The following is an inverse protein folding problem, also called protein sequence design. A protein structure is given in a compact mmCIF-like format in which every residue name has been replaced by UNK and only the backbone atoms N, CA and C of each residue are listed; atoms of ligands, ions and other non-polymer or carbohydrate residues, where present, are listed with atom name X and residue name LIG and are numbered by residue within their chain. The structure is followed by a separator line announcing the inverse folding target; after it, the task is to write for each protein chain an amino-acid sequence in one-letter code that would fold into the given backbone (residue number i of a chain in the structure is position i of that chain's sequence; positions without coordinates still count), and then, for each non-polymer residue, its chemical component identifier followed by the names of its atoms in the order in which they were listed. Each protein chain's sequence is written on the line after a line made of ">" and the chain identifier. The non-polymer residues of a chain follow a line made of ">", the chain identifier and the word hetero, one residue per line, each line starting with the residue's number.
data_IF_387360662703
#
_entry.id   IF_387360662703
#
_cell.length_a   1.000
_cell.length_b   1.000
_cell.length_c   1.000
_cell.angle_alpha   90.00
_cell.angle_beta   90.00
_cell.angle_gamma   90.00
#
_symmetry.space_group_name_H-M   'P 1'
#
loop_
_entity.id
_entity.type
_entity.pdbx_description
1 polymer ?
#
# COMPACT_ATOMS: atom_id res chain seq x y z
N UNK A 1 44.14 9.56 -27.43
CA UNK A 1 42.61 9.49 -26.86
C UNK A 1 41.59 10.35 -27.88
N UNK A 2 41.24 9.23 -28.51
CA UNK A 2 40.24 9.73 -29.56
C UNK A 2 39.53 10.99 -29.25
N UNK A 3 39.45 12.27 -29.59
CA UNK A 3 38.37 13.42 -29.26
C UNK A 3 37.02 12.90 -29.74
N UNK A 4 35.85 12.53 -29.00
CA UNK A 4 34.76 12.26 -28.93
C UNK A 4 33.58 12.44 -30.24
N UNK A 5 33.50 12.22 -30.96
CA UNK A 5 32.52 12.70 -31.93
C UNK A 5 31.14 13.45 -31.06
N UNK A 6 31.54 14.92 -31.80
CA UNK A 6 30.20 15.32 -31.07
C UNK A 6 28.82 15.47 -31.21
N UNK A 7 28.68 14.32 -32.32
CA UNK A 7 27.24 13.77 -32.53
C UNK A 7 27.01 12.42 -31.33
N UNK A 8 28.22 11.73 -31.09
CA UNK A 8 27.92 10.54 -30.65
C UNK A 8 27.52 11.11 -28.62
N UNK A 9 28.77 12.34 -28.45
CA UNK A 9 28.05 13.25 -27.25
C UNK A 9 27.00 13.16 -27.20
N UNK A 10 26.28 13.95 -28.08
CA UNK A 10 24.79 14.64 -28.20
C UNK A 10 23.49 13.82 -27.85
N UNK A 11 23.95 12.41 -28.67
CA UNK A 11 23.26 11.02 -28.54
C UNK A 11 23.08 10.38 -27.15
N UNK A 12 24.27 10.28 -26.69
CA UNK A 12 24.45 9.75 -25.42
C UNK A 12 24.00 10.88 -24.48
N UNK A 13 23.85 12.09 -24.44
CA UNK A 13 23.31 12.96 -23.37
C UNK A 13 21.55 12.97 -23.79
N UNK A 14 21.04 12.68 -24.81
CA UNK A 14 19.75 12.64 -25.19
C UNK A 14 19.01 11.25 -24.64
N UNK A 15 20.33 9.82 -24.62
CA UNK A 15 19.95 8.75 -23.80
C UNK A 15 19.74 8.93 -22.51
N UNK A 16 20.69 9.89 -21.37
CA UNK A 16 20.54 10.22 -20.41
C UNK A 16 20.01 10.62 -19.56
N UNK A 17 18.84 11.84 -20.43
CA UNK A 17 17.60 12.43 -19.94
C UNK A 17 16.49 11.79 -20.25
N UNK A 18 16.16 10.82 -20.91
CA UNK A 18 15.37 9.58 -21.42
C UNK A 18 15.58 8.71 -19.91
N UNK A 19 16.61 8.28 -20.21
CA UNK A 19 16.72 7.13 -18.82
C UNK A 19 16.75 7.60 -17.75
N UNK A 20 16.87 8.83 -17.26
CA UNK A 20 16.76 10.13 -15.81
C UNK A 20 15.07 9.94 -16.20
N UNK A 21 13.85 10.73 -16.95
CA UNK A 21 12.79 10.57 -17.03
C UNK A 21 12.25 9.11 -16.57
N UNK A 22 12.27 8.24 -17.30
CA UNK A 22 12.21 6.90 -16.90
C UNK A 22 12.56 6.31 -15.08
N UNK A 23 13.64 6.55 -14.98
CA UNK A 23 14.48 6.12 -13.40
C UNK A 23 13.04 7.02 -12.51
N UNK A 24 12.50 7.96 -12.66
CA UNK A 24 12.04 9.00 -11.93
C UNK A 24 10.26 8.42 -11.91
N UNK A 25 9.88 7.69 -13.04
CA UNK A 25 8.54 7.47 -13.07
C UNK A 25 8.59 5.87 -12.28
N UNK A 26 9.66 5.21 -12.44
CA UNK A 26 9.88 4.10 -11.32
C UNK A 26 9.94 4.37 -9.95
N UNK A 27 11.06 5.25 -9.73
CA UNK A 27 10.70 5.76 -8.22
C UNK A 27 9.75 6.75 -7.85
N UNK A 28 8.49 6.97 -8.54
CA UNK A 28 7.37 6.49 -7.96
C UNK A 28 6.39 6.20 -7.76
N UNK A 29 6.37 5.26 -9.14
CA UNK A 29 5.68 3.82 -9.29
C UNK A 29 6.39 3.08 -8.13
N UNK A 30 7.27 2.53 -6.81
CA UNK A 30 7.45 1.68 -6.37
C UNK A 30 7.72 2.52 -5.17
N UNK A 31 7.53 3.46 -4.72
CA UNK A 31 6.68 4.84 -3.68
C UNK A 31 5.18 4.17 -3.03
N UNK A 32 4.58 4.28 -4.57
CA UNK A 32 3.42 4.17 -4.30
C UNK A 32 2.92 2.68 -4.21
N UNK A 33 3.67 1.91 -4.55
CA UNK A 33 3.57 0.27 -4.48
C UNK A 33 4.37 0.02 -2.82
N UNK A 34 5.00 0.56 -2.33
CA UNK A 34 5.43 0.31 -0.88
C UNK A 34 4.65 0.83 -0.08
N UNK A 35 3.96 1.93 -0.54
CA UNK A 35 2.86 2.89 0.63
C UNK A 35 1.45 1.82 0.80
N UNK A 36 1.16 0.95 -0.21
CA UNK A 36 0.28 0.29 -0.34
C UNK A 36 0.50 -0.94 0.43
N UNK A 37 1.46 -1.34 0.29
CA UNK A 37 2.42 -2.75 0.94
C UNK A 37 2.47 -2.19 2.72
N UNK A 38 2.60 -1.01 2.84
CA UNK A 38 2.72 -0.71 4.53
C UNK A 38 1.14 -0.90 5.08
N UNK A 39 0.37 -0.32 4.04
CA UNK A 39 -0.96 0.00 4.57
C UNK A 39 -1.62 -1.94 4.38
N UNK A 40 -1.74 -2.89 3.47
CA UNK A 40 -1.79 -3.75 3.23
C UNK A 40 -1.09 -4.55 5.20
N UNK A 41 -0.20 -4.40 5.17
CA UNK A 41 0.22 -5.34 6.60
C UNK A 41 -0.13 -4.56 8.08
N UNK A 42 -0.05 -3.51 7.67
CA UNK A 42 -0.84 -2.56 9.21
C UNK A 42 -2.93 -3.24 9.16
N UNK A 43 -3.45 -3.78 7.85
CA UNK A 43 -4.83 -4.33 8.28
C UNK A 43 -4.76 -5.44 8.49
N UNK A 44 -3.70 -6.26 7.99
CA UNK A 44 -3.10 -7.53 8.26
C UNK A 44 -2.92 -7.72 9.83
N UNK A 45 -2.17 -7.12 10.53
CA UNK A 45 -1.84 -6.29 11.71
C UNK A 45 -3.25 -6.38 12.65
N UNK A 46 -3.73 -5.65 12.29
CA UNK A 46 -5.00 -5.02 12.79
C UNK A 46 -6.21 -6.27 13.12
N UNK A 47 -6.38 -6.94 12.17
CA UNK A 47 -7.29 -8.10 11.91
C UNK A 47 -6.65 -8.90 12.88
N UNK A 48 -5.65 -9.11 12.83
CA UNK A 48 -4.57 -10.45 13.95
C UNK A 48 -4.93 -9.68 15.42
N UNK A 49 -4.74 -8.71 15.32
CA UNK A 49 -5.45 -7.91 17.10
C UNK A 49 -6.86 -7.75 17.35
N UNK A 50 -7.43 -7.81 16.38
CA UNK A 50 -9.00 -7.69 16.25
C UNK A 50 -9.20 -9.19 17.21
N UNK A 51 -8.80 -9.93 16.42
CA UNK A 51 -9.52 -11.39 16.53
C UNK A 51 -8.66 -11.98 18.13
N UNK A 52 -7.53 -11.07 18.47
CA UNK A 52 -7.28 -11.15 20.35
C UNK A 52 -7.93 -10.52 20.91
N UNK A 53 -8.30 -9.75 20.73
CA UNK A 53 -9.27 -8.60 21.91
C UNK A 53 -10.51 -9.32 22.49
N UNK A 54 -10.05 -9.00 23.69
CA UNK A 54 -11.27 -9.72 24.87
C UNK A 54 -12.51 -7.85 24.29
N UNK A 55 -14.19 -8.67 24.26
CA UNK A 55 -14.99 -8.33 23.68
C UNK A 55 -14.75 -7.37 22.97
N UNK A 56 -14.31 -7.16 21.61
CA UNK A 56 -14.19 -6.66 20.83
C UNK A 56 -14.21 -5.22 20.44
N UNK A 57 -13.80 -4.82 21.78
CA UNK A 57 -13.75 -3.46 21.85
C UNK A 57 -12.61 -2.35 21.29
N UNK A 58 -12.69 -1.31 20.78
CA UNK A 58 -11.71 -1.15 19.93
C UNK A 58 -11.52 0.42 20.31
N UNK A 59 -10.85 1.63 19.72
CA UNK A 59 -10.74 2.71 19.94
C UNK A 59 -10.87 2.46 18.13
N UNK A 60 -11.98 3.66 17.34
CA UNK A 60 -12.32 3.62 16.21
C UNK A 60 -11.88 5.63 16.15
N UNK A 61 -10.79 5.76 15.34
CA UNK A 61 -10.41 7.48 14.88
C UNK A 61 -11.63 8.01 14.51
N UNK A 62 -11.89 9.29 14.45
CA UNK A 62 -13.10 10.04 13.93
C UNK A 62 -12.16 10.88 13.14
N UNK A 63 -10.97 11.11 13.07
CA UNK A 63 -10.05 12.44 13.04
C UNK A 63 -10.17 13.32 13.96
N UNK A 64 -8.88 14.55 13.74
CA UNK A 64 -8.62 15.79 14.63
C UNK A 64 -7.61 15.46 15.76
N UNK A 65 -7.02 13.71 15.97
CA UNK A 65 -6.74 13.33 17.20
C UNK A 65 -7.96 12.81 18.63
N UNK A 66 -9.20 12.83 17.65
CA UNK A 66 -10.41 12.40 18.75
C UNK A 66 -10.64 10.82 18.07
N UNK A 67 -10.63 9.94 19.55
CA UNK A 67 -11.34 8.88 19.21
C UNK A 67 -12.50 8.05 19.89
N UNK A 68 -13.22 7.03 19.52
CA UNK A 68 -14.68 6.68 20.45
C UNK A 68 -13.89 5.82 20.74
N UNK A 69 -14.63 5.36 21.99
CA UNK A 69 -14.63 3.62 22.36
C UNK A 69 -15.54 2.78 21.22
N UNK A 70 -15.31 1.79 21.06
CA UNK A 70 -16.80 1.31 20.25
C UNK A 70 -16.23 -0.41 20.43
N UNK A 71 -17.47 -1.13 19.96
CA UNK A 71 -16.96 -2.55 20.23
C UNK A 71 -17.85 -3.40 19.02
N UNK A 72 -16.77 -4.09 18.45
CA UNK A 72 -16.97 -4.76 17.11
C UNK A 72 -18.06 -6.24 17.37
N UNK A 73 -19.02 -6.33 17.26
CA UNK A 73 -20.32 -6.96 17.02
C UNK A 73 -19.98 -8.75 16.74
N UNK A 74 -18.92 -8.77 15.83
CA UNK A 74 -18.41 -9.81 15.44
C UNK A 74 -17.22 -9.78 14.55
N UNK A 75 -16.04 -9.48 15.54
CA UNK A 75 -14.47 -9.32 15.24
C UNK A 75 -14.36 -10.66 14.37
N UNK A 76 -14.93 -11.80 13.87
CA UNK A 76 -14.14 -12.89 13.55
C UNK A 76 -14.49 -12.51 11.84
N UNK A 77 -15.45 -12.34 11.39
CA UNK A 77 -16.06 -11.52 9.92
C UNK A 77 -15.90 -10.09 9.34
N UNK A 78 -15.17 -10.20 8.36
CA UNK A 78 -14.76 -8.97 7.90
C UNK A 78 -15.20 -9.13 6.01
N UNK A 79 -15.41 -7.77 5.91
CA UNK A 79 -15.47 -7.03 4.31
C UNK A 79 -14.14 -7.15 3.53
N UNK A 80 -13.88 -8.14 2.47
CA UNK A 80 -12.79 -7.73 1.74
C UNK A 80 -12.66 -7.51 0.26
N UNK A 81 -12.34 -5.80 0.05
CA UNK A 81 -12.88 -5.37 -1.40
C UNK A 81 -11.74 -6.53 -2.68
N UNK A 82 -11.95 -7.43 -3.31
CA UNK A 82 -11.17 -7.65 -4.61
C UNK A 82 -11.00 -7.06 -5.67
N UNK A 83 -11.75 -5.98 -6.03
CA UNK A 83 -11.73 -5.14 -7.19
C UNK A 83 -13.25 -4.72 -7.53
N UNK A 84 -13.41 -4.21 -8.82
CA UNK A 84 -14.08 -3.64 -9.82
C UNK A 84 -15.60 -3.54 -8.74
N UNK A 85 -15.52 -2.81 -7.76
CA UNK A 85 -16.54 -2.60 -7.13
C UNK A 85 -17.18 -3.70 -6.27
N UNK A 86 -16.56 -5.06 -6.23
CA UNK A 86 -16.71 -5.84 -5.23
C UNK A 86 -16.34 -6.28 -3.90
N UNK A 87 -16.92 -6.58 -3.13
CA UNK A 87 -16.46 -6.77 -1.95
C UNK A 87 -17.39 -8.05 -1.81
N UNK A 88 -16.91 -8.74 -0.75
CA UNK A 88 -16.79 -10.24 -0.31
C UNK A 88 -17.02 -10.57 1.23
N UNK A 89 -17.83 -11.02 1.89
CA UNK A 89 -17.30 -11.25 3.76
C UNK A 89 -16.27 -12.35 3.02
N UNK A 90 -15.60 -12.28 4.61
CA UNK A 90 -14.42 -13.67 4.72
C UNK A 90 -14.19 -13.55 6.42
N UNK A 91 -13.82 -14.96 6.49
CA UNK A 91 -13.50 -15.17 8.23
C UNK A 91 -12.04 -14.22 8.08
N UNK A 92 -11.36 -14.35 9.44
CA UNK A 92 -10.10 -13.27 9.68
C UNK A 92 -9.01 -13.42 9.14
N UNK A 93 -9.00 -15.61 9.01
CA UNK A 93 -8.27 -16.04 8.51
C UNK A 93 -8.20 -16.21 6.99
N UNK A 94 -9.51 -16.31 6.37
CA UNK A 94 -9.36 -15.91 4.80
C UNK A 94 -9.42 -14.65 4.24
N UNK A 95 -9.00 -13.45 5.45
CA UNK A 95 -8.57 -12.39 4.87
C UNK A 95 -7.41 -11.95 4.78
N UNK A 96 -6.95 -12.53 5.87
CA UNK A 96 -5.37 -12.54 6.02
C UNK A 96 -4.41 -13.47 5.09
N UNK A 97 -5.34 -14.07 4.38
CA UNK A 97 -4.51 -14.68 3.27
C UNK A 97 -4.54 -14.43 1.80
N UNK A 98 -5.79 -13.55 1.95
CA UNK A 98 -5.94 -12.34 0.51
C UNK A 98 -5.26 -11.57 -0.27
#
# INVERSE_FOLDING_TARGET
>A
MSEADPRELQSLQYYLNEYGQQAEIFARQLEMLEQQRVESIAAIETLQALSSAQDGTVLLPLGGGVSVRATIPDPEHVLVAIGADVTVGQDNAGAVSY
#
